data_IF_804423213012
#
_entry.id   IF_804423213012
#
_cell.length_a   1.000
_cell.length_b   1.000
_cell.length_c   1.000
_cell.angle_alpha   90.00
_cell.angle_beta   90.00
_cell.angle_gamma   90.00
#
_symmetry.space_group_name_H-M   'P 1'
#
loop_
_entity.id
_entity.type
_entity.pdbx_description
1 polymer ?
#
# COMPACT_ATOMS: atom_id res chain seq x y z
N UNK A 1 9.09 11.23 22.38
CA UNK A 1 9.47 10.73 20.54
C UNK A 1 10.03 11.55 19.98
N UNK A 2 11.40 11.04 19.38
CA UNK A 2 12.49 12.14 18.53
C UNK A 2 11.68 12.91 17.47
N UNK A 3 11.71 14.04 16.95
CA UNK A 3 11.59 15.05 15.70
C UNK A 3 10.84 13.74 14.82
N UNK A 4 12.32 13.42 14.09
CA UNK A 4 11.91 12.76 12.84
C UNK A 4 10.89 11.31 13.28
N UNK A 5 11.06 10.44 14.20
CA UNK A 5 10.29 9.68 14.70
C UNK A 5 8.71 10.29 14.55
N UNK A 6 8.32 11.33 15.24
CA UNK A 6 6.88 11.57 15.05
C UNK A 6 6.88 12.70 13.29
N UNK A 7 7.18 13.05 13.27
CA UNK A 7 7.14 13.18 11.36
C UNK A 7 6.56 12.29 10.67
N UNK A 8 7.68 11.06 10.60
CA UNK A 8 7.21 9.62 10.59
C UNK A 8 5.93 9.15 10.63
N UNK A 9 5.57 9.00 11.93
CA UNK A 9 4.29 8.65 12.33
C UNK A 9 3.06 9.09 11.66
N UNK A 10 3.70 10.91 11.73
CA UNK A 10 2.40 11.86 10.60
C UNK A 10 2.39 11.40 9.50
N UNK A 11 3.17 11.13 8.58
CA UNK A 11 3.15 10.90 7.21
C UNK A 11 2.32 9.35 7.20
N UNK A 12 2.74 8.71 8.22
CA UNK A 12 2.39 7.04 8.25
C UNK A 12 0.58 7.39 8.34
N UNK A 13 0.23 8.29 8.74
CA UNK A 13 -1.54 8.05 9.56
C UNK A 13 -2.15 9.22 8.62
N UNK A 14 -1.34 9.85 7.69
CA UNK A 14 -1.90 10.51 6.32
C UNK A 14 -2.39 9.74 5.30
N UNK A 15 -0.97 8.77 5.13
CA UNK A 15 -0.91 7.65 3.85
C UNK A 15 -2.13 6.51 4.48
N UNK A 16 -2.11 6.32 5.29
CA UNK A 16 -3.01 5.58 6.28
C UNK A 16 -4.29 5.70 5.97
N UNK A 17 -4.43 6.53 5.90
CA UNK A 17 -6.38 7.15 5.47
C UNK A 17 -6.99 6.81 4.81
N UNK A 18 -6.17 6.13 3.25
CA UNK A 18 -6.51 5.64 1.67
C UNK A 18 -5.77 4.65 2.04
N UNK A 19 -5.84 3.70 2.97
CA UNK A 19 -4.80 2.07 2.92
C UNK A 19 -5.19 1.32 2.97
N UNK A 20 -5.54 0.27 1.89
CA UNK A 20 -6.93 -0.55 1.44
C UNK A 20 -6.37 -1.93 2.29
N UNK A 21 -7.26 -1.57 3.46
CA UNK A 21 -7.04 -2.45 4.63
C UNK A 21 -9.11 -2.51 4.51
N UNK A 22 -9.62 -3.48 5.31
CA UNK A 22 -11.10 -3.42 5.89
C UNK A 22 -10.88 -2.52 7.24
N UNK A 23 -9.72 -2.79 8.20
CA UNK A 23 -10.10 -1.90 9.18
C UNK A 23 -9.77 -0.34 8.85
N UNK A 24 -8.99 -0.07 7.78
CA UNK A 24 -8.69 1.34 7.41
C UNK A 24 -7.32 1.81 8.27
N UNK A 25 -7.75 3.09 8.71
CA UNK A 25 -6.64 3.96 9.33
C UNK A 25 -6.03 3.16 10.38
N UNK A 26 -7.09 2.34 12.01
CA UNK A 26 -6.45 2.03 12.89
C UNK A 26 -5.65 0.49 12.57
N UNK A 27 -5.85 -0.18 11.52
CA UNK A 27 -5.19 -1.12 11.36
C UNK A 27 -3.36 -0.58 11.14
N UNK A 28 -3.11 0.39 10.37
CA UNK A 28 -2.53 1.37 9.84
C UNK A 28 -1.61 2.11 11.33
N UNK A 29 -2.42 2.56 11.92
CA UNK A 29 -2.03 3.37 13.37
C UNK A 29 -1.88 2.42 14.49
N UNK A 30 -2.41 1.11 14.52
CA UNK A 30 -1.70 -0.06 15.66
C UNK A 30 -0.56 -0.58 15.26
N UNK A 31 -0.70 -0.89 14.12
CA UNK A 31 0.80 -1.29 13.44
C UNK A 31 1.80 -0.19 13.90
N UNK A 32 1.80 0.79 13.12
CA UNK A 32 3.06 1.83 13.40
C UNK A 32 3.16 2.38 15.12
N UNK A 33 2.26 2.14 15.64
CA UNK A 33 2.49 2.38 17.56
C UNK A 33 2.89 1.52 17.80
N UNK A 34 2.75 -0.27 17.47
CA UNK A 34 3.83 -1.24 17.57
C UNK A 34 4.90 -1.30 17.46
N UNK A 35 5.01 -0.51 16.07
CA UNK A 35 6.69 -0.89 15.23
C UNK A 35 7.48 0.27 16.35
N UNK A 36 6.74 1.36 16.10
CA UNK A 36 7.94 2.27 16.48
C UNK A 36 7.72 2.19 18.20
N UNK A 37 6.92 1.54 18.91
CA UNK A 37 7.19 1.19 20.14
C UNK A 37 8.08 -0.23 20.49
N UNK A 38 8.08 -1.26 19.77
CA UNK A 38 8.66 -2.35 19.73
C UNK A 38 10.03 -1.94 18.95
N UNK A 39 10.68 -1.23 19.20
CA UNK A 39 12.50 -0.74 18.78
C UNK A 39 13.12 -1.00 20.12
N UNK A 40 11.79 -1.19 20.85
CA UNK A 40 12.46 -2.23 22.09
C UNK A 40 13.05 -3.42 21.61
N UNK A 41 14.35 -3.91 21.30
CA UNK A 41 15.03 -4.48 20.95
C UNK A 41 14.50 -5.82 19.62
N UNK A 42 15.38 -5.95 18.60
CA UNK A 42 15.35 -7.35 17.98
C UNK A 42 15.98 -8.50 19.14
N UNK A 43 15.13 -9.34 19.83
CA UNK A 43 15.68 -10.54 20.84
C UNK A 43 16.27 -11.79 19.99
N UNK A 44 17.15 -11.38 19.16
CA UNK A 44 18.58 -12.30 18.25
C UNK A 44 19.98 -12.21 18.18
N UNK A 45 20.36 -11.69 19.58
CA UNK A 45 22.14 -11.10 19.16
C UNK A 45 22.20 -10.83 20.72
N UNK A 46 21.59 -11.26 21.63
CA UNK A 46 21.76 -11.14 23.59
C UNK A 46 21.20 -12.44 23.92
N UNK A 47 21.60 -13.02 24.68
CA UNK A 47 20.55 -13.94 25.62
C UNK A 47 20.13 -13.62 26.58
N UNK A 48 18.69 -14.30 27.19
CA UNK A 48 17.62 -13.87 27.72
C UNK A 48 18.24 -13.43 29.49
N UNK A 49 19.37 -13.44 29.43
CA UNK A 49 19.29 -12.82 31.05
C UNK A 49 19.03 -11.17 31.52
N UNK A 50 18.31 -10.75 32.11
CA UNK A 50 18.07 -9.58 33.06
C UNK A 50 17.22 -8.79 31.98
N UNK A 51 15.67 -9.15 32.16
CA UNK A 51 14.35 -8.36 30.83
C UNK A 51 14.30 -7.26 32.47
N UNK A 52 15.31 -6.28 32.09
CA UNK A 52 14.96 -4.98 32.99
C UNK A 52 13.73 -3.91 32.32
N UNK A 53 12.78 -4.10 32.87
CA UNK A 53 11.17 -3.13 32.07
C UNK A 53 12.35 -1.55 31.96
N UNK A 54 12.38 -1.70 30.62
CA UNK A 54 13.06 -0.05 30.58
C UNK A 54 12.17 0.93 30.37
N UNK A 55 12.25 1.47 31.37
CA UNK A 55 11.40 3.16 31.90
C UNK A 55 11.88 3.82 31.05
N UNK A 56 11.69 4.85 29.89
CA UNK A 56 12.01 5.82 29.08
C UNK A 56 13.20 6.27 29.69
N UNK A 57 14.44 6.06 28.57
CA UNK A 57 15.29 6.74 29.03
C UNK A 57 15.35 8.31 28.91
N UNK A 58 15.63 8.99 29.83
CA UNK A 58 15.86 10.39 29.94
C UNK A 58 17.34 10.67 30.02
N UNK A 59 17.80 10.34 29.32
CA UNK A 59 19.43 10.63 28.80
C UNK A 59 19.64 10.83 27.36
N UNK A 60 20.78 11.21 26.95
CA UNK A 60 21.28 11.97 26.32
C UNK A 60 21.62 11.08 25.36
N UNK A 61 21.23 10.70 24.18
CA UNK A 61 21.41 9.71 22.86
C UNK A 61 22.92 9.37 22.95
N UNK A 62 23.53 8.54 22.99
CA UNK A 62 24.44 8.04 22.30
C UNK A 62 25.06 8.20 20.59
N UNK A 63 25.89 8.57 20.21
CA UNK A 63 26.45 8.46 18.53
C UNK A 63 26.00 7.57 17.94
N UNK A 64 26.13 6.22 18.64
CA UNK A 64 25.60 5.13 18.21
C UNK A 64 24.10 4.83 17.89
N UNK A 65 23.19 5.15 19.11
CA UNK A 65 21.98 5.34 18.81
C UNK A 65 21.25 6.22 18.26
N UNK A 66 21.99 7.10 17.77
CA UNK A 66 21.65 8.10 16.71
C UNK A 66 21.74 7.64 15.60
N UNK A 67 22.73 7.01 14.83
CA UNK A 67 22.82 6.10 13.71
C UNK A 67 21.56 5.29 13.55
N UNK A 68 21.28 4.35 14.40
CA UNK A 68 20.72 3.39 14.24
C UNK A 68 18.67 3.80 14.84
N UNK A 69 18.87 4.87 15.29
CA UNK A 69 17.61 6.07 14.95
C UNK A 69 17.36 5.70 13.50
N UNK A 70 18.45 7.08 12.80
CA UNK A 70 18.20 7.16 11.53
C UNK A 70 18.10 6.31 10.33
N UNK A 71 18.48 5.07 10.85
CA UNK A 71 18.31 3.61 10.08
C UNK A 71 16.91 3.33 10.21
N UNK A 72 16.35 3.19 10.99
CA UNK A 72 15.13 2.67 11.45
C UNK A 72 14.22 3.85 10.85
N UNK A 73 14.22 5.42 10.94
CA UNK A 73 13.80 6.12 10.40
C UNK A 73 13.29 6.13 8.87
N UNK A 74 15.12 5.92 8.30
CA UNK A 74 15.15 5.21 6.71
C UNK A 74 14.39 4.28 6.21
N UNK A 75 14.38 3.46 7.08
CA UNK A 75 13.42 2.13 6.96
C UNK A 75 11.64 2.21 6.58
N UNK A 76 11.74 3.46 7.69
CA UNK A 76 9.92 3.55 8.01
C UNK A 76 9.66 4.30 6.96
N UNK A 77 10.31 5.32 6.70
CA UNK A 77 10.55 6.13 5.04
C UNK A 77 9.99 5.52 3.53
N UNK A 78 11.19 4.18 3.68
CA UNK A 78 10.24 3.72 2.88
C UNK A 78 9.60 2.42 2.62
N UNK A 79 8.87 2.33 4.17
CA UNK A 79 7.66 1.84 3.89
C UNK A 79 6.34 2.80 3.21
N UNK A 80 6.71 3.85 4.06
CA UNK A 80 5.45 4.71 3.58
C UNK A 80 5.54 5.07 2.22
N UNK A 81 6.19 4.84 1.34
CA UNK A 81 6.44 4.78 0.34
C UNK A 81 5.65 3.55 -0.56
N UNK A 82 6.21 2.10 0.02
CA UNK A 82 5.55 1.06 -0.39
C UNK A 82 3.71 1.36 -0.67
N UNK A 83 3.53 1.67 1.37
CA UNK A 83 1.92 2.35 1.23
C UNK A 83 1.27 3.14 0.19
N UNK A 84 1.99 4.14 -0.65
CA UNK A 84 1.39 4.67 -1.74
C UNK A 84 1.33 4.38 -2.75
N UNK A 85 2.46 3.33 -2.98
CA UNK A 85 2.63 2.40 -4.19
C UNK A 85 1.15 1.47 -4.04
N UNK A 86 1.13 0.61 -3.29
CA UNK A 86 -0.39 0.34 -2.73
C UNK A 86 -1.38 0.63 -3.37
N UNK A 87 -1.48 2.25 -2.67
CA UNK A 87 -2.99 2.91 -2.77
C UNK A 87 -2.97 3.12 -4.49
N UNK A 88 -2.01 3.48 -5.17
CA UNK A 88 -1.89 4.08 -6.39
C UNK A 88 -2.29 2.43 -7.05
N UNK A 89 -1.94 1.26 -6.92
CA UNK A 89 -2.09 0.10 -6.99
C UNK A 89 -3.45 -0.39 -7.24
N UNK A 90 -4.56 0.48 -6.21
CA UNK A 90 -5.62 -0.07 -5.92
C UNK A 90 -6.42 1.21 -7.02
N UNK A 91 -5.96 2.50 -6.88
CA UNK A 91 -7.06 3.10 -7.96
C UNK A 91 -6.38 2.81 -9.34
N UNK A 92 -5.20 2.22 -9.92
CA UNK A 92 -4.93 2.12 -11.04
C UNK A 92 -6.09 0.25 -11.76
N UNK A 93 -6.27 -0.25 -10.11
CA UNK A 93 -7.08 -1.60 -10.69
C UNK A 93 -8.15 -1.37 -10.58
N UNK A 94 -9.33 0.56 -10.02
CA UNK A 94 -10.25 0.34 -10.46
C UNK A 94 -11.08 0.96 -11.50
N UNK A 95 -9.28 1.74 -12.11
CA UNK A 95 -9.77 2.61 -13.19
C UNK A 95 -9.62 1.79 -14.58
N UNK A 96 -8.28 0.80 -14.48
CA UNK A 96 -8.27 -0.59 -15.83
C UNK A 96 -9.79 -1.06 -15.48
N UNK A 97 -10.37 -1.59 -14.60
CA UNK A 97 -11.92 -2.19 -14.29
C UNK A 97 -12.61 -1.16 -15.36
N UNK A 98 -12.68 0.11 -15.18
CA UNK A 98 -13.45 1.04 -16.18
C UNK A 98 -13.11 1.27 -17.53
N UNK A 99 -11.75 1.10 -17.52
CA UNK A 99 -11.45 0.91 -19.24
C UNK A 99 -11.23 -0.59 -19.96
N UNK A 100 -11.43 -1.32 -19.23
CA UNK A 100 -10.67 -2.62 -19.59
C UNK A 100 -11.89 -2.80 -21.34
N UNK A 101 -11.24 -3.37 -22.18
CA UNK A 101 -12.21 -3.47 -23.56
C UNK A 101 -13.03 -4.08 -23.45
N UNK A 102 -13.28 -5.73 -22.15
CA UNK A 102 -13.97 -6.28 -22.34
C UNK A 102 -15.51 -5.75 -21.87
N UNK A 103 -15.79 -4.37 -21.37
CA UNK A 103 -16.56 -3.40 -20.50
C UNK A 103 -16.86 -2.65 -21.84
N UNK A 104 -16.26 -2.43 -23.09
CA UNK A 104 -16.53 -1.22 -23.86
C UNK A 104 -17.96 -2.19 -25.24
N UNK A 105 -18.63 -1.80 -24.82
CA UNK A 105 -19.81 -3.00 -25.50
C UNK A 105 -20.22 -1.91 -26.78
N UNK A 106 -19.65 -0.70 -27.42
CA UNK A 106 -19.23 -0.13 -28.38
C UNK A 106 -18.79 -1.24 -29.20
N UNK A 107 -17.60 -1.50 -29.06
CA UNK A 107 -17.24 -2.73 -29.91
C UNK A 107 -17.52 -4.52 -29.27
N UNK A 108 -18.40 -4.66 -29.02
CA UNK A 108 -19.48 -5.41 -29.11
C UNK A 108 -20.71 -5.70 -30.02
N UNK A 109 -21.09 -4.63 -30.23
CA UNK A 109 -22.20 -4.07 -31.02
C UNK A 109 -21.64 -4.08 -32.34
N UNK A 110 -20.88 -3.77 -32.94
CA UNK A 110 -19.94 -3.89 -34.09
C UNK A 110 -20.13 -5.08 -34.93
N UNK A 111 -19.02 -5.71 -33.82
CA UNK A 111 -18.82 -7.70 -34.57
C UNK A 111 -20.46 -7.72 -34.89
N UNK A 112 -21.87 -7.89 -34.01
CA UNK A 112 -22.89 -8.45 -34.09
C UNK A 112 -23.71 -7.34 -35.41
N UNK A 113 -23.39 -6.55 -35.49
CA UNK A 113 -23.73 -5.66 -36.78
C UNK A 113 -23.24 -6.22 -38.07
N UNK A 114 -21.81 -6.34 -37.81
CA UNK A 114 -21.07 -6.75 -39.30
C UNK A 114 -21.35 -7.94 -39.79
N UNK A 115 -21.41 -8.97 -38.85
CA UNK A 115 -21.87 -10.54 -38.59
C UNK A 115 -23.16 -10.50 -39.43
N UNK A 116 -24.33 -9.75 -38.89
CA UNK A 116 -25.64 -9.93 -39.48
C UNK A 116 -25.93 -9.39 -41.17
N UNK A 117 -25.06 -7.94 -41.35
CA UNK A 117 -25.23 -7.67 -42.72
C UNK A 117 -24.58 -8.68 -43.91
N UNK A 118 -23.00 -9.22 -43.36
CA UNK A 118 -22.59 -10.16 -43.92
C UNK A 118 -23.57 -11.32 -43.93
N UNK A 119 -24.43 -12.02 -43.06
CA UNK A 119 -25.89 -12.66 -43.19
C UNK A 119 -26.91 -12.52 -44.36
N UNK A 120 -27.02 -11.29 -44.19
CA UNK A 120 -27.89 -11.08 -45.16
C UNK A 120 -27.90 -10.91 -46.70
N UNK A 121 -26.31 -10.45 -46.51
CA UNK A 121 -25.41 -10.06 -48.11
C UNK A 121 -25.65 -11.35 -48.83
N UNK A 122 -25.44 -12.56 -47.78
CA UNK A 122 -25.25 -13.89 -48.68
C UNK A 122 -26.54 -14.77 -49.04
N UNK A 123 -27.50 -14.10 -48.08
CA UNK A 123 -28.87 -15.12 -48.90
C UNK A 123 -29.86 -14.18 -49.84
N UNK A 124 -28.71 -13.04 -50.55
CA UNK A 124 -29.73 -12.56 -51.39
C UNK A 124 -28.82 -13.09 -52.69
N UNK A 125 -27.99 -13.47 -52.40
CA UNK A 125 -27.35 -14.34 -53.53
C UNK A 125 -27.48 -15.71 -54.16
N UNK A 126 -28.50 -16.60 -53.24
CA UNK A 126 -29.14 -17.76 -53.12
C UNK A 126 -30.50 -17.49 -53.63
N UNK A 127 -31.08 -16.14 -53.77
CA UNK A 127 -32.67 -16.17 -54.50
C UNK A 127 -32.70 -15.63 -55.89
N UNK A 128 -31.30 -15.17 -56.57
CA UNK A 128 -31.06 -15.31 -57.99
C UNK A 128 -30.76 -16.42 -59.31
#
# INVERSE_FOLDING_TARGET
MHPLVRDLYKRAIVVGRDYPHPDGLNYVRNMWKKALRAYEYPSEKYEATDVKQVGRPRGKFNAEDEKDLLKAVARGRYMVREMIGVIQLKKYRTMKQRYSEENNEVFKGTVSIQAMCTLLENNEDIAN
#
